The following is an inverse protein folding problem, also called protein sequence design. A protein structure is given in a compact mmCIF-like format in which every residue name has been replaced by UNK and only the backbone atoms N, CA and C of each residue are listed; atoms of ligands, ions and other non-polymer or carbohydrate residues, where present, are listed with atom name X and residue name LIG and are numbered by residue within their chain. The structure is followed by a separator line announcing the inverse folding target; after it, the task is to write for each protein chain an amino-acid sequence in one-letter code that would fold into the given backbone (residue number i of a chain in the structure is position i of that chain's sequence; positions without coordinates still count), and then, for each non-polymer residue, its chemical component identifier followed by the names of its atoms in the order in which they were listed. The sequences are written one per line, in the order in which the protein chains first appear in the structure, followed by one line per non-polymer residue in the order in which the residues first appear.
data_IF_828281766906
#
_entry.id   IF_828281766906
#
_cell.length_a   1.000
_cell.length_b   1.000
_cell.length_c   1.000
_cell.angle_alpha   90.00
_cell.angle_beta   90.00
_cell.angle_gamma   90.00
#
_symmetry.space_group_name_H-M   'P 1'
#
loop_
_entity.id
_entity.type
_entity.pdbx_description
1 polymer ?
#
# COMPACT_ATOMS: atom_id res chain seq x y z
N UNK A 1 -30.22 -17.89 13.65
CA UNK A 1 -31.73 -18.60 13.07
C UNK A 1 -31.42 -19.00 11.91
N UNK A 2 -32.60 -20.34 11.63
CA UNK A 2 -32.82 -20.81 10.42
C UNK A 2 -32.22 -20.28 9.29
N UNK A 3 -32.48 -18.92 8.98
CA UNK A 3 -32.18 -18.34 7.91
C UNK A 3 -30.34 -17.87 7.78
N UNK A 4 -29.84 -17.35 8.61
CA UNK A 4 -28.73 -17.61 8.93
C UNK A 4 -27.86 -19.15 8.53
N UNK A 5 -28.11 -19.87 9.33
CA UNK A 5 -27.75 -21.34 8.55
C UNK A 5 -27.51 -21.84 7.17
N UNK A 6 -29.40 -21.67 6.77
CA UNK A 6 -29.11 -21.25 5.08
C UNK A 6 -28.47 -20.57 4.23
N UNK A 7 -28.73 -19.30 4.96
CA UNK A 7 -27.50 -18.24 4.15
C UNK A 7 -25.70 -18.65 4.37
N UNK A 8 -25.23 -19.37 5.60
CA UNK A 8 -24.28 -19.86 5.59
C UNK A 8 -24.06 -21.15 4.76
N UNK A 9 -24.46 -22.09 4.61
CA UNK A 9 -24.63 -22.93 3.85
C UNK A 9 -24.84 -22.88 2.00
N UNK A 10 -25.68 -21.76 2.09
CA UNK A 10 -25.39 -21.62 0.64
C UNK A 10 -24.03 -20.56 0.35
N UNK A 11 -23.34 -20.04 0.72
CA UNK A 11 -22.01 -19.42 0.88
C UNK A 11 -20.78 -20.45 0.79
N UNK A 12 -21.23 -21.16 1.77
CA UNK A 12 -20.20 -22.65 1.57
C UNK A 12 -20.10 -23.03 -0.22
N UNK A 13 -21.69 -23.28 -0.15
CA UNK A 13 -22.15 -23.98 -1.95
C UNK A 13 -21.63 -22.81 -3.14
N UNK A 14 -21.73 -21.49 -2.98
CA UNK A 14 -20.92 -20.76 -3.57
C UNK A 14 -19.52 -20.65 -3.36
N UNK A 15 -18.98 -20.93 -2.64
CA UNK A 15 -16.99 -21.17 -2.19
C UNK A 15 -16.92 -22.46 -3.11
N UNK A 16 -17.85 -23.18 -2.65
CA UNK A 16 -17.05 -24.57 -3.40
C UNK A 16 -17.74 -24.76 -4.79
N UNK A 17 -18.53 -23.71 -5.44
CA UNK A 17 -18.85 -23.64 -6.85
C UNK A 17 -17.90 -22.80 -7.40
N UNK A 18 -17.15 -21.61 -6.97
CA UNK A 18 -16.17 -20.68 -7.23
C UNK A 18 -14.78 -21.80 -6.90
N UNK A 19 -14.34 -22.61 -6.17
CA UNK A 19 -13.27 -23.68 -6.05
C UNK A 19 -13.34 -24.69 -6.91
N UNK A 20 -15.02 -24.65 -7.69
CA UNK A 20 -14.55 -25.96 -9.15
C UNK A 20 -14.48 -25.17 -10.63
N UNK A 21 -14.46 -24.14 -10.03
CA UNK A 21 -14.97 -23.21 -11.45
C UNK A 21 -13.22 -22.41 -11.90
N UNK A 22 -12.53 -22.62 -11.27
CA UNK A 22 -11.29 -22.62 -11.47
C UNK A 22 -10.94 -23.66 -12.30
N UNK A 23 -11.50 -23.75 -13.76
CA UNK A 23 -10.77 -24.65 -15.06
C UNK A 23 -9.79 -24.99 -14.90
N UNK A 24 -9.01 -26.21 -14.89
CA UNK A 24 -7.31 -26.66 -15.14
C UNK A 24 -6.76 -25.81 -16.11
N UNK A 25 -7.91 -25.24 -17.22
CA UNK A 25 -7.02 -24.43 -18.52
C UNK A 25 -6.69 -23.10 -17.88
N UNK A 26 -7.85 -22.65 -16.51
CA UNK A 26 -7.49 -21.35 -16.28
C UNK A 26 -6.29 -21.31 -15.24
N UNK A 27 -6.06 -22.54 -14.52
CA UNK A 27 -4.71 -22.73 -13.34
C UNK A 27 -3.69 -22.79 -14.52
N UNK A 28 -3.88 -23.36 -15.63
CA UNK A 28 -2.89 -23.87 -16.52
C UNK A 28 -2.43 -22.48 -17.63
N UNK A 29 -3.05 -21.69 -18.34
CA UNK A 29 -2.93 -20.20 -18.48
C UNK A 29 -2.41 -19.76 -17.53
N UNK A 30 -2.46 -19.36 -16.42
CA UNK A 30 -2.13 -18.80 -15.65
C UNK A 30 -0.38 -18.98 -14.96
N UNK A 31 -0.25 -21.00 -14.77
CA UNK A 31 0.67 -21.41 -15.34
C UNK A 31 1.73 -20.45 -16.08
N UNK A 32 1.15 -20.80 -17.60
CA UNK A 32 1.63 -20.79 -18.62
C UNK A 32 2.17 -18.74 -18.51
N UNK A 33 1.22 -17.94 -18.01
CA UNK A 33 1.53 -16.64 -18.09
C UNK A 33 2.61 -16.01 -17.28
N UNK A 34 2.69 -16.85 -15.89
CA UNK A 34 3.89 -16.50 -15.59
C UNK A 34 4.85 -17.08 -15.51
N UNK A 35 4.57 -18.31 -16.15
CA UNK A 35 6.22 -19.42 -16.98
C UNK A 35 6.46 -18.04 -17.97
N UNK A 36 5.74 -17.04 -18.66
CA UNK A 36 6.18 -16.46 -19.59
C UNK A 36 6.78 -15.18 -19.97
N UNK A 37 6.56 -14.72 -18.16
CA UNK A 37 7.66 -13.55 -17.78
C UNK A 37 9.11 -14.37 -17.37
N UNK A 38 10.30 -13.84 -18.15
CA UNK A 38 11.37 -14.05 -17.51
C UNK A 38 11.97 -13.40 -16.80
N UNK A 39 11.67 -14.01 -15.59
CA UNK A 39 12.09 -13.67 -14.68
C UNK A 39 13.58 -13.39 -14.14
N UNK A 40 14.02 -12.11 -14.04
CA UNK A 40 15.77 -12.34 -13.96
C UNK A 40 16.09 -12.80 -12.69
N UNK A 41 17.15 -13.00 -12.72
CA UNK A 41 17.82 -13.20 -11.11
C UNK A 41 18.00 -12.70 -10.33
N UNK A 42 17.29 -12.49 -8.88
CA UNK A 42 17.55 -11.21 -7.93
C UNK A 42 19.12 -10.89 -7.47
N UNK A 43 19.68 -10.04 -7.26
CA UNK A 43 20.97 -9.72 -7.63
C UNK A 43 21.55 -9.76 -6.12
N UNK A 44 22.76 -10.25 -5.77
CA UNK A 44 23.02 -10.11 -4.40
C UNK A 44 22.85 -9.24 -3.57
N UNK A 45 22.80 -9.33 -2.36
CA UNK A 45 22.88 -8.16 -1.10
C UNK A 45 24.04 -7.46 -1.23
N UNK A 46 23.48 -6.03 -1.01
CA UNK A 46 25.00 -4.77 -1.22
C UNK A 46 25.63 -5.06 0.34
N UNK A 47 26.94 -4.94 0.42
CA UNK A 47 27.72 -4.97 1.35
C UNK A 47 27.42 -4.26 2.84
N UNK A 48 26.90 -4.86 3.80
CA UNK A 48 26.03 -4.55 5.31
C UNK A 48 27.07 -2.99 5.65
N UNK A 49 28.91 -2.83 5.64
CA UNK A 49 29.40 -2.24 6.02
C UNK A 49 29.30 -0.97 5.30
N UNK A 50 28.81 -0.77 4.17
CA UNK A 50 28.02 0.19 3.51
C UNK A 50 27.14 0.49 3.60
N UNK A 51 26.09 0.25 3.63
CA UNK A 51 24.65 0.46 3.86
C UNK A 51 24.58 0.95 5.61
N UNK A 52 25.53 0.45 5.91
CA UNK A 52 25.81 1.01 7.45
C UNK A 52 26.36 2.27 7.20
N UNK A 53 27.77 2.75 6.77
CA UNK A 53 28.22 3.79 6.54
C UNK A 53 27.09 5.01 5.99
N UNK A 54 26.44 4.83 4.70
CA UNK A 54 25.55 5.41 4.16
C UNK A 54 24.51 5.90 5.40
N UNK A 55 24.11 4.89 6.13
CA UNK A 55 23.11 5.59 6.91
C UNK A 55 23.78 6.13 8.09
N UNK A 56 24.78 6.00 8.86
CA UNK A 56 25.88 6.95 9.84
C UNK A 56 25.81 8.15 9.47
N UNK A 57 26.29 8.47 7.81
CA UNK A 57 26.52 9.41 7.39
C UNK A 57 25.74 10.42 7.46
N UNK A 58 24.05 10.12 6.97
CA UNK A 58 22.99 10.92 7.41
C UNK A 58 23.00 11.63 8.78
N UNK A 59 22.54 13.26 8.43
CA UNK A 59 22.59 14.06 9.30
C UNK A 59 21.39 13.63 10.24
N UNK A 60 21.59 14.21 11.33
CA UNK A 60 20.68 13.70 12.84
C UNK A 60 19.26 14.04 11.97
N UNK A 61 18.91 15.26 11.53
CA UNK A 61 17.33 15.35 11.13
C UNK A 61 16.62 14.17 10.57
N UNK A 62 17.33 12.98 9.69
CA UNK A 62 17.25 12.45 8.85
C UNK A 62 16.66 11.18 9.70
N UNK A 63 16.89 11.08 10.76
CA UNK A 63 16.57 9.47 12.03
C UNK A 63 15.54 10.36 12.41
N UNK A 64 14.67 9.72 12.32
CA UNK A 64 12.99 9.87 12.86
C UNK A 64 11.99 9.28 13.93
N UNK A 65 12.58 8.43 14.18
CA UNK A 65 12.24 7.67 15.46
C UNK A 65 13.05 6.46 15.78
N UNK A 66 13.30 6.09 16.55
CA UNK A 66 13.70 4.73 17.22
C UNK A 66 13.23 4.00 18.33
N UNK A 67 13.22 2.69 18.38
CA UNK A 67 12.92 1.86 19.45
C UNK A 67 13.17 0.71 19.39
N UNK A 68 13.75 0.42 20.76
CA UNK A 68 14.70 -0.87 20.81
C UNK A 68 15.89 -0.42 19.58
N UNK A 69 16.25 -1.63 19.16
CA UNK A 69 17.34 -1.56 18.42
C UNK A 69 16.94 -1.09 17.05
N UNK A 70 15.59 -0.63 16.46
CA UNK A 70 14.81 -0.44 15.40
C UNK A 70 15.47 1.14 15.12
N UNK A 71 15.64 1.73 14.00
CA UNK A 71 16.16 3.18 13.82
C UNK A 71 15.20 3.38 12.82
N UNK A 72 14.53 4.40 12.36
CA UNK A 72 13.11 4.80 11.12
C UNK A 72 14.21 6.06 10.68
N UNK A 73 14.79 5.84 9.87
CA UNK A 73 15.14 6.93 9.23
C UNK A 73 14.68 7.40 7.39
N UNK A 74 14.81 8.48 6.64
CA UNK A 74 14.61 8.47 5.31
C UNK A 74 16.25 9.12 4.70
N UNK A 75 16.11 8.88 3.46
CA UNK A 75 16.77 9.43 2.40
C UNK A 75 16.90 9.15 1.26
N UNK A 76 17.65 10.28 0.02
CA UNK A 76 17.49 10.06 -1.11
C UNK A 76 18.12 9.59 -1.70
N UNK A 77 18.34 9.32 -3.17
CA UNK A 77 18.82 8.63 -4.09
C UNK A 77 20.37 8.61 -4.24
N UNK A 78 20.58 10.35 -4.01
CA UNK A 78 21.90 10.81 -4.08
C UNK A 78 22.92 10.87 -2.96
N UNK A 79 21.84 10.63 -1.59
CA UNK A 79 22.40 10.72 -0.23
C UNK A 79 23.10 8.96 -0.18
N UNK A 80 22.29 8.08 -0.28
CA UNK A 80 22.22 6.26 0.39
C UNK A 80 22.14 5.61 -1.19
N UNK A 81 22.95 5.46 -2.50
CA UNK A 81 23.07 4.69 -3.28
C UNK A 81 23.01 3.42 -3.19
N UNK A 82 23.70 2.63 -2.26
CA UNK A 82 23.77 1.73 -1.90
C UNK A 82 22.19 1.05 -0.86
N UNK A 83 22.20 1.74 -0.39
CA UNK A 83 20.76 1.47 0.56
C UNK A 83 19.99 1.62 -0.57
N UNK A 84 19.68 2.60 -1.52
CA UNK A 84 18.28 2.30 -2.81
C UNK A 84 18.40 1.31 -3.25
N UNK A 85 20.05 0.50 -3.78
CA UNK A 85 20.03 -0.40 -4.52
C UNK A 85 19.63 -1.64 -3.82
N UNK A 86 19.89 -1.58 -2.46
CA UNK A 86 19.60 -2.49 -1.48
C UNK A 86 17.54 -2.49 -0.93
N UNK A 87 17.37 -1.83 -1.24
CA UNK A 87 15.68 -1.45 -1.00
C UNK A 87 15.16 -2.17 -2.37
N UNK A 88 15.48 -1.65 -3.31
CA UNK A 88 15.41 -2.52 -4.75
C UNK A 88 15.41 -3.84 -4.72
N UNK A 89 15.99 -4.14 -4.18
CA UNK A 89 16.40 -5.54 -4.58
C UNK A 89 15.71 -6.31 -3.54
N UNK A 90 15.63 -5.63 -2.40
CA UNK A 90 14.43 -6.47 -1.00
C UNK A 90 12.66 -6.06 -1.48
N UNK A 91 12.26 -5.19 -2.15
CA UNK A 91 11.35 -4.49 -2.59
C UNK A 91 10.95 -6.15 -3.45
N UNK A 92 11.95 -6.41 -4.58
CA UNK A 92 11.47 -7.28 -5.86
C UNK A 92 11.63 -8.86 -5.08
N UNK A 93 12.41 -9.05 -3.87
CA UNK A 93 12.43 -10.32 -3.65
C UNK A 93 11.08 -10.53 -2.24
N UNK A 94 10.17 -9.41 -1.81
CA UNK A 94 9.56 -9.56 -1.40
C UNK A 94 7.80 -9.54 -1.78
N UNK A 95 7.87 -8.67 -3.18
CA UNK A 95 6.97 -9.01 -3.83
C UNK A 95 6.68 -9.88 -4.87
N UNK A 96 7.31 -10.54 -5.24
CA UNK A 96 7.99 -11.72 -5.90
C UNK A 96 7.18 -12.87 -4.94
N UNK A 97 7.71 -13.00 -3.77
CA UNK A 97 7.04 -14.30 -2.71
C UNK A 97 5.71 -14.05 -2.20
N UNK A 98 4.76 -13.19 -3.58
CA UNK A 98 3.55 -12.72 -3.14
C UNK A 98 2.70 -12.92 -4.36
N UNK A 99 2.92 -13.07 -5.50
CA UNK A 99 2.88 -13.12 -6.84
C UNK A 99 2.82 -11.97 -7.56
N UNK A 100 3.29 -11.02 -6.95
CA UNK A 100 3.39 -9.00 -7.46
C UNK A 100 5.15 -9.23 -8.08
N UNK A 101 5.31 -7.65 -8.21
CA UNK A 101 6.49 -7.86 -8.45
C UNK A 101 6.98 -7.54 -10.07
N UNK A 102 8.18 -7.05 -10.63
CA UNK A 102 8.64 -6.50 -11.77
C UNK A 102 8.75 -7.08 -12.67
N UNK A 103 9.66 -8.56 -12.19
CA UNK A 103 10.34 -9.67 -12.85
C UNK A 103 11.34 -9.04 -12.74
N UNK A 104 12.13 -7.76 -12.71
CA UNK A 104 13.15 -7.81 -12.93
C UNK A 104 14.85 -7.88 -11.98
N UNK A 105 15.95 -7.93 -11.57
CA UNK A 105 16.55 -8.30 -10.47
C UNK A 105 16.79 -7.18 -9.42
N UNK A 106 16.13 -5.76 -9.62
CA UNK A 106 15.67 -4.95 -8.62
C UNK A 106 14.64 -4.25 -9.12
N UNK A 107 13.62 -3.94 -8.04
CA UNK A 107 12.55 -2.97 -8.37
C UNK A 107 12.91 -1.83 -8.26
N UNK A 108 13.05 -1.34 -9.05
CA UNK A 108 13.75 0.44 -9.14
C UNK A 108 13.06 0.75 -10.00
N UNK A 109 12.40 2.24 -10.45
CA UNK A 109 11.38 2.49 -11.52
C UNK A 109 12.47 3.94 -11.70
N UNK A 110 11.86 5.01 -12.40
CA UNK A 110 12.69 6.33 -12.82
C UNK A 110 12.37 7.54 -12.10
N UNK A 111 11.42 6.93 -10.98
CA UNK A 111 10.86 8.04 -9.86
C UNK A 111 11.71 7.88 -8.80
N UNK A 112 12.43 6.50 -8.30
CA UNK A 112 13.37 6.11 -7.29
C UNK A 112 14.02 7.26 -7.29
N UNK A 113 14.77 7.83 -8.31
CA UNK A 113 15.90 9.08 -8.16
C UNK A 113 15.28 10.11 -7.49
N UNK A 114 13.86 10.81 -7.47
CA UNK A 114 13.81 11.86 -7.09
C UNK A 114 12.90 11.64 -5.61
N UNK A 115 12.44 10.47 -5.57
CA UNK A 115 11.94 10.45 -4.22
C UNK A 115 12.63 9.95 -3.34
N UNK A 116 12.31 10.64 -2.03
CA UNK A 116 12.46 10.12 -0.39
C UNK A 116 12.01 8.58 -0.30
N UNK A 117 12.93 7.81 0.48
CA UNK A 117 13.03 6.17 0.71
C UNK A 117 12.99 6.46 2.37
N UNK A 118 11.95 6.09 2.68
CA UNK A 118 11.67 6.04 4.51
C UNK A 118 11.93 4.85 4.56
N UNK A 119 13.01 4.15 5.43
CA UNK A 119 13.33 2.91 5.86
C UNK A 119 13.39 2.47 7.37
N UNK A 120 12.97 1.11 7.77
CA UNK A 120 13.29 0.58 9.25
C UNK A 120 14.68 0.04 8.97
N UNK A 121 15.63 0.09 9.92
CA UNK A 121 16.98 -0.27 10.02
C UNK A 121 17.22 -1.13 11.48
N UNK A 122 17.35 -2.25 11.49
CA UNK A 122 17.62 -3.31 12.70
C UNK A 122 19.15 -3.13 12.61
N UNK A 123 19.71 -2.37 13.98
CA UNK A 123 21.34 -2.36 14.34
C UNK A 123 21.60 -3.65 15.23
N UNK A 124 20.48 -4.72 15.32
CA UNK A 124 21.57 -6.01 15.71
C UNK A 124 21.29 -6.60 14.81
N UNK A 125 20.75 -7.01 14.02
CA UNK A 125 20.89 -7.86 12.76
C UNK A 125 21.26 -7.10 11.86
N UNK A 126 22.09 -5.77 11.87
CA UNK A 126 22.28 -4.99 10.78
C UNK A 126 21.35 -5.57 8.70
N UNK A 127 20.49 -4.97 8.99
CA UNK A 127 19.62 -4.61 7.72
C UNK A 127 18.46 -4.41 7.89
N UNK A 128 17.76 -3.72 6.72
CA UNK A 128 16.83 -3.36 6.37
C UNK A 128 15.56 -3.86 6.53
N UNK A 129 14.52 -3.30 7.23
CA UNK A 129 13.19 -4.56 7.86
C UNK A 129 12.47 -4.10 6.88
N UNK A 130 12.19 -3.05 6.51
CA UNK A 130 11.01 -2.45 5.45
C UNK A 130 11.47 -1.33 5.15
N UNK A 131 10.79 -1.13 4.20
CA UNK A 131 11.04 0.80 3.87
C UNK A 131 9.68 0.93 2.81
N UNK A 132 9.41 2.26 2.82
CA UNK A 132 7.89 3.39 2.20
C UNK A 132 8.61 4.43 1.13
N UNK A 133 8.03 4.22 0.22
CA UNK A 133 8.74 5.90 -0.97
C UNK A 133 7.39 6.73 -0.60
N UNK A 134 8.23 8.14 -0.73
CA UNK A 134 7.66 9.19 -0.46
C UNK A 134 7.93 10.26 -1.19
N UNK A 135 6.84 10.83 -1.96
CA UNK A 135 7.59 11.97 -3.04
C UNK A 135 6.41 13.70 -2.49
N UNK A 136 7.09 14.46 -2.65
CA UNK A 136 6.06 15.77 -1.91
C UNK A 136 5.66 16.21 -3.13
N UNK A 137 4.16 16.58 -3.26
CA UNK A 137 3.38 16.48 -4.54
C UNK A 137 3.90 18.04 -4.54
N UNK A 138 3.98 18.88 -4.36
CA UNK A 138 4.34 20.68 -4.50
C UNK A 138 5.25 20.47 -5.21
N UNK A 139 6.46 20.17 -4.87
CA UNK A 139 7.85 19.63 -4.85
C UNK A 139 8.54 19.41 -6.11
N UNK A 140 7.68 18.36 -6.55
CA UNK A 140 7.75 17.32 -7.87
C UNK A 140 6.99 18.06 -9.14
N UNK A 141 5.97 18.83 -8.43
CA UNK A 141 4.71 19.48 -9.78
C UNK A 141 5.89 20.58 -10.07
N UNK A 142 6.58 21.28 -9.01
CA UNK A 142 7.40 22.27 -10.09
C UNK A 142 8.37 21.89 -10.60
N UNK A 143 9.31 20.88 -10.55
CA UNK A 143 10.26 20.27 -11.18
C UNK A 143 10.16 19.38 -12.24
N UNK A 144 8.56 18.67 -12.10
CA UNK A 144 8.89 17.68 -13.59
C UNK A 144 7.00 17.55 -13.94
N UNK A 145 6.27 18.40 -13.23
CA UNK A 145 5.02 18.82 -13.41
C UNK A 145 4.67 16.91 -12.90
N UNK A 146 2.88 16.69 -13.24
CA UNK A 146 2.58 15.75 -13.05
C UNK A 146 2.98 14.34 -13.39
N UNK A 147 3.92 14.60 -14.09
CA UNK A 147 4.39 13.02 -15.01
C UNK A 147 5.88 12.56 -14.25
N UNK A 148 6.11 13.45 -13.00
CA UNK A 148 6.91 13.29 -11.69
C UNK A 148 5.68 12.54 -10.99
N UNK A 149 5.17 12.31 -11.06
CA UNK A 149 4.09 11.31 -10.13
C UNK A 149 3.67 9.98 -10.47
N UNK A 150 4.43 8.85 -9.80
CA UNK A 150 4.48 7.59 -10.53
C UNK A 150 2.89 7.43 -10.49
N UNK A 151 2.15 7.55 -9.77
CA UNK A 151 0.31 7.50 -10.13
C UNK A 151 -0.06 7.77 -10.70
N UNK A 152 0.63 9.10 -11.93
CA UNK A 152 0.06 9.25 -13.20
C UNK A 152 0.17 8.32 -14.36
N UNK A 153 1.13 7.52 -13.94
CA UNK A 153 1.60 6.62 -14.86
C UNK A 153 0.39 4.61 -15.11
N UNK A 154 -0.18 5.25 -13.45
CA UNK A 154 -1.57 4.56 -13.28
C UNK A 154 -3.22 4.92 -13.99
N UNK A 155 -2.89 6.08 -13.50
CA UNK A 155 -3.89 6.84 -13.16
C UNK A 155 -3.94 8.42 -14.28
N UNK A 156 -5.23 8.74 -14.39
CA UNK A 156 -5.15 10.13 -15.66
C UNK A 156 -5.76 10.92 -14.95
N UNK A 157 -4.94 12.28 -14.02
CA UNK A 157 -5.72 13.27 -13.69
C UNK A 157 -5.15 14.21 -13.81
N UNK A 158 -5.77 15.52 -13.22
CA UNK A 158 -4.56 17.45 -14.27
C UNK A 158 -4.34 17.82 -12.62
N UNK A 159 -3.94 18.68 -12.96
CA UNK A 159 -3.94 20.03 -12.00
C UNK A 159 -4.76 20.48 -10.88
N UNK A 160 -6.00 20.03 -11.26
CA UNK A 160 -7.76 20.06 -10.67
C UNK A 160 -7.58 19.13 -9.48
N UNK A 161 -7.33 18.25 -9.58
CA UNK A 161 -7.18 17.48 -8.64
C UNK A 161 -6.25 17.63 -7.10
N UNK A 162 -4.81 17.75 -7.94
CA UNK A 162 -3.76 18.16 -7.12
C UNK A 162 -4.11 19.56 -6.68
N UNK A 163 -4.47 20.73 -6.76
CA UNK A 163 -5.25 21.64 -6.05
C UNK A 163 -5.96 21.70 -5.15
N UNK A 164 -7.00 20.34 -5.17
CA UNK A 164 -8.04 20.25 -4.12
C UNK A 164 -7.48 19.14 -3.20
N UNK A 165 -6.16 18.48 -3.01
CA UNK A 165 -5.65 17.70 -2.17
C UNK A 165 -4.24 17.69 -1.45
N UNK A 166 -3.50 19.05 -2.79
CA UNK A 166 -2.28 19.87 -2.42
C UNK A 166 -2.17 20.28 -1.39
N UNK A 167 -1.31 20.76 -0.41
CA UNK A 167 -0.06 20.05 -0.73
C UNK A 167 0.42 18.76 -0.09
N UNK A 168 0.29 17.36 -0.91
CA UNK A 168 -0.17 16.07 -0.62
C UNK A 168 1.42 15.06 -0.46
N UNK A 169 1.52 14.19 0.17
CA UNK A 169 2.57 13.26 -0.26
C UNK A 169 2.32 12.17 -0.56
N UNK A 170 2.74 11.89 -2.06
CA UNK A 170 2.44 10.44 -2.46
C UNK A 170 3.55 9.25 -2.28
N UNK A 171 2.62 8.37 -1.50
CA UNK A 171 3.13 6.99 -0.98
C UNK A 171 3.03 6.04 -1.96
N UNK A 172 4.16 4.98 -1.90
CA UNK A 172 3.99 3.60 -2.77
C UNK A 172 5.22 2.80 -2.45
N UNK A 173 5.24 1.84 -2.99
CA UNK A 173 6.19 0.28 -2.89
C UNK A 173 6.56 0.11 -1.75
N UNK A 174 5.80 0.23 -0.52
CA UNK A 174 5.95 -0.77 0.81
C UNK A 174 6.01 -1.82 0.60
N UNK A 175 7.24 -2.08 1.51
CA UNK A 175 7.28 -3.75 1.68
C UNK A 175 8.20 -3.40 3.48
N UNK A 176 7.64 -5.15 3.74
CA UNK A 176 8.66 -5.51 4.96
C UNK A 176 8.79 -7.12 4.55
N UNK A 177 10.12 -7.55 5.06
CA UNK A 177 11.00 -8.05 4.62
C UNK A 177 10.00 -9.71 4.77
N UNK A 178 9.94 -10.66 4.38
CA UNK A 178 9.20 -11.99 4.95
C UNK A 178 9.51 -12.26 6.21
N UNK A 179 10.75 -12.40 7.11
CA UNK A 179 11.36 -12.68 8.13
C UNK A 179 10.18 -11.86 9.08
N UNK A 180 10.05 -10.52 8.63
CA UNK A 180 10.09 -9.62 10.22
C UNK A 180 7.79 -9.38 9.67
N UNK A 181 7.14 -10.09 8.86
CA UNK A 181 5.74 -9.59 8.35
C UNK A 181 4.75 -10.05 9.64
N UNK A 182 5.05 -10.99 10.31
CA UNK A 182 4.68 -11.80 11.61
C UNK A 182 4.90 -10.69 12.72
N UNK A 183 5.33 -9.60 12.94
CA UNK A 183 6.29 -8.57 13.80
C UNK A 183 4.95 -7.52 13.50
N UNK A 184 4.98 -6.96 14.68
CA UNK A 184 3.95 -6.04 14.85
C UNK A 184 4.87 -4.40 14.27
N UNK A 185 6.32 -4.68 14.76
CA UNK A 185 6.90 -3.75 15.39
C UNK A 185 7.01 -3.19 13.73
N UNK A 186 7.99 -3.58 12.71
CA UNK A 186 7.76 -3.00 11.47
C UNK A 186 6.78 -2.05 10.86
N UNK A 187 6.07 -2.63 10.43
CA UNK A 187 5.14 -1.98 9.86
C UNK A 187 4.30 -0.45 10.45
N UNK A 188 4.28 -0.83 12.18
CA UNK A 188 4.06 0.13 13.20
C UNK A 188 5.21 1.31 12.56
N UNK A 189 6.34 1.17 12.95
CA UNK A 189 7.26 1.98 12.71
C UNK A 189 7.70 2.57 11.24
N UNK A 190 7.26 2.43 10.14
CA UNK A 190 7.08 2.81 9.03
C UNK A 190 5.63 4.07 9.12
N UNK A 191 5.04 3.37 9.19
CA UNK A 191 3.85 4.60 9.90
C UNK A 191 4.27 5.95 11.12
N UNK A 192 4.97 5.32 11.50
CA UNK A 192 5.81 6.14 13.39
C UNK A 192 6.57 7.49 11.92
N UNK A 193 7.38 6.53 11.12
CA UNK A 193 8.17 7.32 10.27
C UNK A 193 7.51 8.49 9.81
N UNK A 194 6.78 8.10 8.75
CA UNK A 194 6.01 8.99 7.94
C UNK A 194 5.05 9.92 8.69
N UNK A 195 4.31 9.53 9.83
CA UNK A 195 3.79 10.53 10.85
C UNK A 195 5.02 12.01 11.35
N UNK A 196 6.28 11.59 11.59
CA UNK A 196 7.20 12.21 12.33
C UNK A 196 8.00 13.02 11.52
N UNK A 197 7.74 12.63 9.90
CA UNK A 197 7.96 13.55 8.66
C UNK A 197 6.95 14.66 8.77
N UNK A 198 6.07 14.04 8.66
CA UNK A 198 5.05 14.87 8.68
C UNK A 198 4.81 15.96 9.72
N UNK A 199 4.92 15.64 10.76
CA UNK A 199 4.90 16.73 12.31
C UNK A 199 6.19 17.39 12.39
N UNK A 200 7.46 17.33 11.15
CA UNK A 200 8.56 18.53 11.11
C UNK A 200 7.90 18.97 9.94
N UNK A 201 7.03 18.56 9.04
CA UNK A 201 6.27 19.48 7.77
C UNK A 201 4.99 19.51 7.31
N UNK A 202 4.50 20.36 8.68
CA UNK A 202 2.91 20.11 8.96
C UNK A 202 2.29 20.24 8.19
N UNK A 203 2.70 21.18 6.66
CA UNK A 203 1.76 21.77 5.32
C UNK A 203 1.42 20.25 5.31
N UNK A 204 1.53 19.29 5.13
CA UNK A 204 1.44 17.84 4.53
C UNK A 204 0.80 17.44 5.16
N UNK A 205 -0.94 17.33 5.37
CA UNK A 205 -1.84 16.91 5.95
C UNK A 205 -2.69 15.23 4.95
N UNK A 206 -2.50 15.52 3.85
CA UNK A 206 -3.09 14.77 2.54
C UNK A 206 -1.75 13.32 2.37
N UNK A 207 -2.24 12.27 2.41
CA UNK A 207 -2.00 11.06 1.94
C UNK A 207 -2.26 10.35 0.87
N UNK A 208 -1.52 10.28 -0.37
CA UNK A 208 -2.04 9.80 -1.56
C UNK A 208 -1.51 8.30 -2.52
N UNK A 209 -1.96 7.78 -2.67
CA UNK A 209 -0.89 6.64 -3.20
C UNK A 209 -1.76 5.07 -3.59
N UNK A 210 -1.11 4.36 -4.92
CA UNK A 210 -1.88 3.07 -4.67
C UNK A 210 -1.49 2.32 -3.39
N UNK A 211 -3.05 1.64 -3.38
CA UNK A 211 -2.59 0.25 -2.58
C UNK A 211 -2.66 -1.14 -3.18
N UNK A 212 -1.92 -2.30 -3.60
CA UNK A 212 -2.23 -2.81 -3.99
C UNK A 212 -2.78 -4.68 -3.81
N UNK A 213 -3.78 -4.80 -3.92
CA UNK A 213 -4.29 -6.29 -3.82
C UNK A 213 -3.89 -7.08 -4.89
N UNK A 214 -3.30 -8.04 -4.26
CA UNK A 214 -2.14 -9.10 -4.96
C UNK A 214 -3.30 -9.71 -6.04
N UNK A 215 -3.12 -10.35 -6.98
CA UNK A 215 -3.71 -10.54 -8.25
C UNK A 215 -4.36 -12.40 -7.74
N UNK A 216 -3.35 -12.81 -6.82
CA UNK A 216 -3.52 -14.14 -6.31
C UNK A 216 -4.90 -14.50 -5.67
N UNK A 217 -5.55 -13.37 -4.88
CA UNK A 217 -6.95 -13.80 -4.23
C UNK A 217 -7.70 -14.24 -5.39
N UNK A 218 -8.58 -15.01 -4.47
CA UNK A 218 -10.07 -15.42 -4.88
C UNK A 218 -10.59 -14.14 -6.47
N UNK A 219 -11.19 -14.40 -7.27
CA UNK A 219 -12.10 -13.57 -7.64
C UNK A 219 -13.63 -12.69 -7.03
N UNK A 220 -14.08 -13.59 -6.21
CA UNK A 220 -15.30 -13.05 -5.84
C UNK A 220 -14.60 -12.73 -4.34
N UNK A 221 -13.03 -12.56 -3.87
CA UNK A 221 -12.63 -11.80 -2.57
C UNK A 221 -12.24 -10.74 -3.12
N UNK A 222 -11.77 -10.27 -4.39
CA UNK A 222 -11.20 -9.37 -5.05
C UNK A 222 -12.94 -8.38 -5.62
N UNK A 223 -13.54 -9.17 -5.53
CA UNK A 223 -15.21 -8.14 -5.96
C UNK A 223 -15.87 -7.63 -4.83
N UNK A 224 -15.77 -8.22 -3.62
CA UNK A 224 -15.71 -7.71 -2.41
C UNK A 224 -15.09 -6.96 -1.93
N UNK A 225 -14.38 -6.92 -1.89
CA UNK A 225 -12.78 -5.89 -1.42
C UNK A 225 -12.96 -4.70 -2.27
N UNK A 226 -13.41 -4.52 -3.87
CA UNK A 226 -13.59 -3.43 -4.45
C UNK A 226 -14.89 -2.84 -3.93
N UNK A 227 -15.93 -3.58 -3.92
CA UNK A 227 -17.35 -3.54 -3.56
C UNK A 227 -17.27 -2.47 -2.11
N UNK A 228 -16.73 -2.79 -1.11
CA UNK A 228 -16.18 -2.10 -0.23
C UNK A 228 -15.59 -1.21 0.09
N UNK A 229 -14.64 -0.92 -0.83
CA UNK A 229 -13.84 -0.01 -1.19
C UNK A 229 -14.02 0.98 -1.68
N UNK A 230 -15.62 0.88 -2.45
CA UNK A 230 -16.13 1.84 -3.59
C UNK A 230 -16.97 2.56 -2.79
N UNK A 231 -17.63 1.68 -1.87
CA UNK A 231 -18.38 2.29 -0.91
C UNK A 231 -17.91 2.83 -0.08
N UNK A 232 -17.13 2.66 0.59
CA UNK A 232 -16.12 3.73 1.35
C UNK A 232 -15.11 4.65 0.25
N UNK A 233 -15.48 5.02 -0.60
CA UNK A 233 -14.86 5.73 -1.59
C UNK A 233 -15.15 7.34 -1.21
N UNK A 234 -13.90 8.09 -2.04
CA UNK A 234 -13.39 9.78 -1.78
C UNK A 234 -15.12 10.06 -2.19
N UNK A 235 -15.58 11.75 -2.11
CA UNK A 235 -16.37 12.43 -2.64
C UNK A 235 -16.65 12.18 -3.81
N UNK A 236 -17.74 12.17 -4.69
CA UNK A 236 -17.94 11.82 -6.21
C UNK A 236 -17.21 12.95 -6.92
N UNK A 237 -17.04 14.08 -6.61
CA UNK A 237 -16.46 15.50 -7.40
C UNK A 237 -14.84 14.73 -7.23
N UNK A 238 -14.09 14.61 -6.55
CA UNK A 238 -12.73 14.38 -6.36
C UNK A 238 -12.64 13.04 -7.43
N UNK A 239 -13.81 11.91 -7.56
CA UNK A 239 -13.45 10.90 -8.11
C UNK A 239 -13.53 10.98 -9.66
N UNK A 240 -14.58 12.33 -10.35
CA UNK A 240 -14.57 12.74 -11.46
C UNK A 240 -13.45 13.23 -12.32
N UNK A 241 -12.30 13.31 -11.39
CA UNK A 241 -11.05 14.39 -11.86
C UNK A 241 -9.65 12.76 -11.88
N UNK A 242 -10.26 11.55 -11.73
CA UNK A 242 -9.25 10.47 -12.23
C UNK A 242 -9.88 9.61 -13.00
N UNK A 243 -9.64 8.92 -13.74
CA UNK A 243 -9.67 8.23 -14.82
C UNK A 243 -8.28 7.18 -14.65
N UNK A 244 -8.69 5.75 -14.47
CA UNK A 244 -7.65 5.35 -14.42
C UNK A 244 -7.47 4.28 -15.99
N UNK A 245 -5.93 4.46 -16.07
CA UNK A 245 -5.44 3.46 -17.54
C UNK A 245 -5.62 2.38 -17.91
N UNK A 246 -5.92 1.41 -17.04
CA UNK A 246 -6.40 -0.25 -17.24
C UNK A 246 -7.45 -0.24 -16.31
N UNK A 247 -8.84 0.42 -16.39
CA UNK A 247 -9.77 -0.02 -15.31
C UNK A 247 -10.25 -1.21 -15.21
N UNK A 248 -10.42 -2.12 -13.73
CA UNK A 248 -10.62 -3.71 -13.20
C UNK A 248 -12.26 -3.65 -14.15
N UNK A 249 -12.24 -5.17 -14.33
CA UNK A 249 -13.73 -5.75 -14.59
C UNK A 249 -14.23 -5.46 -13.71
N UNK A 250 -15.59 -4.90 -13.52
CA UNK A 250 -16.54 -5.04 -12.26
C UNK A 250 -17.16 -5.95 -13.02
N UNK A 251 -17.76 -7.02 -11.91
CA UNK A 251 -18.19 -8.47 -11.94
C UNK A 251 -19.60 -7.62 -11.65
N UNK A 252 -21.02 -8.03 -11.95
CA UNK A 252 -22.50 -7.64 -11.16
C UNK A 252 -22.24 -8.92 -10.15
N UNK A 253 -22.89 -8.34 -9.01
CA UNK A 253 -23.39 -9.68 -7.95
C UNK A 253 -24.35 -9.74 -8.00
N UNK A 254 -24.78 -11.08 -8.26
CA UNK A 254 -26.11 -12.12 -8.53
C UNK A 254 -26.66 -12.78 -7.27
N UNK A 255 -27.35 -12.47 -6.88
CA UNK A 255 -28.58 -13.07 -5.51
C UNK A 255 -27.74 -13.05 -4.40
N UNK A 256 -27.09 -14.33 -3.93
CA UNK A 256 -26.77 -14.25 -2.63
C UNK A 256 -25.12 -13.14 -2.79
N UNK A 257 -24.29 -13.66 -3.66
CA UNK A 257 -23.48 -12.69 -3.79
C UNK A 257 -23.82 -10.86 -3.60
N UNK A 258 -24.95 -10.41 -3.91
CA UNK A 258 -25.16 -9.08 -3.51
C UNK A 258 -25.70 -8.89 -2.02
N UNK A 259 -26.03 -9.75 -1.35
CA UNK A 259 -27.09 -9.97 -0.07
C UNK A 259 -25.02 -9.84 0.77
N UNK A 260 -24.08 -10.54 0.08
CA UNK A 260 -22.63 -10.99 0.98
C UNK A 260 -22.37 -8.82 0.78
N UNK A 261 -22.21 -9.14 -0.73
CA UNK A 261 -21.64 -7.64 -0.91
C UNK A 261 -22.24 -6.49 0.35
N UNK A 262 -23.85 -6.71 0.18
CA UNK A 262 -24.50 -5.43 1.12
C UNK A 262 -23.98 -5.78 2.86
N UNK A 263 -23.65 -6.90 2.80
CA UNK A 263 -23.11 -7.19 4.05
C UNK A 263 -21.44 -6.88 4.77
N UNK A 264 -20.98 -7.07 4.13
CA UNK A 264 -19.53 -7.14 3.86
C UNK A 264 -18.86 -5.23 3.30
N UNK A 265 -19.90 -4.77 2.67
CA UNK A 265 -19.94 -3.19 2.87
C UNK A 265 -20.09 -2.30 3.94
N UNK A 266 -20.36 -3.18 5.31
CA UNK A 266 -21.15 -2.20 6.36
C UNK A 266 -20.02 -2.08 7.34
N UNK A 267 -19.26 -2.94 7.46
CA UNK A 267 -17.76 -3.22 8.30
C UNK A 267 -16.35 -4.03 8.00
N UNK A 268 -15.70 -3.46 7.86
CA UNK A 268 -14.32 -4.12 8.02
C UNK A 268 -14.15 -5.58 8.41
N UNK A 269 -14.70 -5.86 9.68
CA UNK A 269 -14.85 -6.92 10.39
C UNK A 269 -15.86 -8.31 9.94
N UNK A 270 -16.98 -8.23 9.36
CA UNK A 270 -17.39 -8.85 8.60
C UNK A 270 -16.69 -9.07 7.03
N UNK A 271 -16.38 -8.00 6.58
CA UNK A 271 -15.88 -8.36 5.06
C UNK A 271 -14.46 -9.31 5.60
N UNK A 272 -13.71 -8.62 6.86
CA UNK A 272 -12.45 -9.94 6.86
C UNK A 272 -12.89 -11.18 7.28
N UNK A 273 -13.96 -11.59 8.18
CA UNK A 273 -14.20 -12.96 8.39
C UNK A 273 -14.79 -13.58 6.65
N UNK A 274 -15.35 -13.06 6.08
CA UNK A 274 -15.86 -13.35 4.68
C UNK A 274 -14.57 -13.67 3.87
N UNK A 275 -13.46 -12.96 4.02
CA UNK A 275 -12.71 -13.40 3.05
C UNK A 275 -11.61 -14.18 3.59
N UNK A 276 -11.68 -14.15 4.35
CA UNK A 276 -10.76 -15.39 5.67
C UNK A 276 -11.21 -16.69 5.08
N UNK A 277 -12.70 -16.88 5.13
CA UNK A 277 -13.74 -17.87 4.76
C UNK A 277 -13.27 -18.66 3.29
N UNK A 278 -13.22 -17.64 2.34
CA UNK A 278 -13.44 -17.96 0.95
C UNK A 278 -12.12 -18.48 0.74
N UNK A 279 -10.80 -17.86 1.13
CA UNK A 279 -9.18 -17.68 0.76
C UNK A 279 -9.05 -19.07 1.83
N UNK A 280 -10.22 -19.70 2.64
CA UNK A 280 -9.69 -20.81 3.46
C UNK A 280 -7.96 -20.63 4.67
N UNK A 281 -8.44 -19.37 4.98
CA UNK A 281 -7.98 -18.80 5.97
C UNK A 281 -5.79 -18.36 5.79
N UNK A 282 -5.80 -18.45 4.47
CA UNK A 282 -4.32 -18.23 4.31
C UNK A 282 -4.42 -16.40 3.97
N UNK A 283 -5.74 -15.84 2.99
CA UNK A 283 -5.26 -14.77 3.11
C UNK A 283 -6.47 -13.76 3.45
N UNK A 284 -6.04 -13.21 4.84
CA UNK A 284 -7.41 -12.43 5.15
C UNK A 284 -7.16 -10.46 4.57
N UNK A 285 -8.11 -9.31 4.84
CA UNK A 285 -7.52 -8.08 4.14
C UNK A 285 -5.80 -8.08 4.09
N UNK A 286 -5.44 -7.24 3.10
CA UNK A 286 -4.20 -6.96 3.01
C UNK A 286 -3.69 -5.69 4.40
N UNK A 287 -2.97 -6.35 5.24
CA UNK A 287 -2.48 -5.77 6.07
C UNK A 287 -2.73 -4.01 5.93
N UNK A 288 -1.73 -3.44 5.21
CA UNK A 288 -1.47 -2.17 4.85
C UNK A 288 -2.52 -1.72 4.00
N UNK A 289 -4.33 -2.35 4.06
CA UNK A 289 -4.90 -1.71 3.15
C UNK A 289 -6.16 -1.31 4.50
N UNK A 290 -6.06 -2.33 5.22
CA UNK A 290 -6.40 -2.16 6.68
C UNK A 290 -5.64 -1.17 7.40
N UNK A 291 -4.59 -0.56 7.81
CA UNK A 291 -3.52 0.49 8.01
C UNK A 291 -4.60 1.59 7.38
N UNK A 292 -4.30 2.00 5.92
CA UNK A 292 -4.90 3.12 5.41
C UNK A 292 -6.45 2.98 5.97
N UNK A 293 -7.07 2.37 5.95
CA UNK A 293 -8.47 2.23 6.36
C UNK A 293 -8.55 3.07 7.99
N UNK A 294 -8.12 2.07 8.70
CA UNK A 294 -7.42 3.29 10.08
C UNK A 294 -7.07 4.51 10.01
N UNK A 295 -6.64 5.07 8.72
CA UNK A 295 -6.20 6.45 9.01
C UNK A 295 -7.55 7.24 8.23
N UNK A 296 -8.74 6.49 7.98
CA UNK A 296 -9.65 7.00 7.28
C UNK A 296 -10.05 7.01 5.57
N UNK A 297 -8.81 6.12 5.29
CA UNK A 297 -8.30 6.78 4.08
C UNK A 297 -9.55 6.20 3.12
N UNK A 298 -10.04 6.78 1.72
CA UNK A 298 -11.19 6.78 1.11
C UNK A 298 -10.66 6.66 -0.57
N UNK A 299 -11.56 6.03 -1.27
CA UNK A 299 -10.62 5.46 -2.38
C UNK A 299 -11.13 6.40 -3.79
N UNK A 300 -10.74 6.67 -4.46
CA UNK A 300 -10.82 7.71 -5.55
C UNK A 300 -10.47 6.66 -6.50
N UNK A 301 -10.01 5.33 -7.01
CA UNK A 301 -10.18 5.08 -7.94
C UNK A 301 -9.64 3.49 -8.30
N UNK A 302 -9.68 2.73 -8.85
CA UNK A 302 -9.24 1.87 -9.31
C UNK A 302 -8.53 1.58 -10.36
N UNK A 303 -7.15 0.98 -10.47
CA UNK A 303 -6.51 0.22 -12.00
C UNK A 303 -5.87 -0.85 -11.65
N UNK A 304 -5.81 -1.61 -13.16
CA UNK A 304 -5.45 -2.82 -12.77
C UNK A 304 -4.09 -2.83 -13.44
N UNK A 305 -2.49 -3.26 -12.50
CA UNK A 305 -0.91 -2.90 -13.14
C UNK A 305 -0.57 -4.63 -13.63
N UNK A 306 -0.30 -4.44 -14.77
CA UNK A 306 0.03 -5.79 -16.04
C UNK A 306 1.60 -5.63 -15.42
N UNK A 307 2.03 -4.41 -15.23
CA UNK A 307 3.76 -4.77 -14.99
C UNK A 307 4.08 -5.08 -13.36
N UNK A 308 3.24 -4.99 -13.16
CA UNK A 308 3.67 -5.45 -11.95
C UNK A 308 2.81 -6.97 -10.78
N UNK A 309 2.34 -7.37 -12.28
CA UNK A 309 1.88 -8.98 -11.88
C UNK A 309 0.38 -8.95 -11.88
N UNK A 310 -0.43 -8.17 -12.37
CA UNK A 310 -1.90 -7.99 -12.95
C UNK A 310 -2.41 -7.78 -11.47
N UNK A 311 -1.50 -6.99 -10.50
CA UNK A 311 -2.58 -6.23 -9.39
C UNK A 311 -3.55 -5.42 -9.45
N UNK A 312 -4.55 -5.31 -7.97
CA UNK A 312 -5.82 -4.42 -8.43
C UNK A 312 -4.71 -3.35 -7.49
N UNK A 313 -4.91 -1.98 -7.94
CA UNK A 313 -4.22 -0.75 -7.68
C UNK A 313 -5.54 -0.12 -7.05
N UNK A 314 -6.07 -0.06 -5.58
CA UNK A 314 -6.19 1.20 -5.43
C UNK A 314 -5.53 2.22 -4.50
N UNK A 315 -6.28 3.71 -5.68
CA UNK A 315 -5.63 4.93 -5.03
C UNK A 315 -6.44 5.04 -3.75
N UNK A 316 -5.66 5.35 -2.99
CA UNK A 316 -6.14 5.55 -1.45
C UNK A 316 -5.86 7.33 -1.13
N UNK A 317 -6.77 7.81 -1.16
CA UNK A 317 -6.67 9.05 -0.22
C UNK A 317 -7.16 9.31 1.36
N UNK A 318 -5.81 10.02 2.24
CA UNK A 318 -6.03 10.01 3.30
C UNK A 318 -5.92 11.57 4.12
N UNK A 319 -6.47 11.96 4.88
CA UNK A 319 -6.76 12.97 5.59
C UNK A 319 -6.19 12.86 6.84
N UNK A 320 -5.20 13.33 7.21
CA UNK A 320 -4.74 13.16 8.67
C UNK A 320 -5.20 14.01 9.96
N UNK A 321 -5.96 14.87 9.70
CA UNK A 321 -6.61 16.14 10.31
C UNK A 321 -7.85 14.93 11.04
N UNK A 322 -8.24 14.18 10.33
CA UNK A 322 -9.83 13.40 10.38
C UNK A 322 -9.59 12.06 10.87
N UNK A 323 -8.01 11.51 11.11
CA UNK A 323 -7.86 10.68 11.71
C UNK A 323 -8.04 10.98 13.24
N UNK A 324 -8.02 9.81 14.12
CA UNK A 324 -8.47 9.50 15.49
C UNK A 324 -7.08 9.90 16.14
N UNK A 325 -7.43 10.70 17.31
CA UNK A 325 -6.25 11.54 17.60
C UNK A 325 -5.76 10.79 18.35
N UNK A 326 -6.07 9.49 19.45
CA UNK A 326 -5.18 8.66 19.99
C UNK A 326 -4.42 7.82 18.93
N UNK A 327 -4.46 7.84 17.53
CA UNK A 327 -4.02 7.07 16.68
C UNK A 327 -2.56 7.97 16.17
N UNK A 328 -3.46 9.60 16.18
CA UNK A 328 -2.17 10.78 15.67
C UNK A 328 -0.98 10.15 16.87
N UNK A 329 -1.51 10.61 18.26
CA UNK A 329 -0.33 10.42 19.37
C UNK A 329 0.41 9.54 19.14
N UNK A 330 0.06 8.24 18.99
CA UNK A 330 0.44 6.84 18.87
C UNK A 330 1.82 6.94 17.42
N UNK A 331 1.93 7.55 16.28
CA UNK A 331 2.24 7.68 15.69
C UNK A 331 3.39 8.99 15.35
N UNK A 332 2.29 9.99 16.06
CA UNK A 332 3.78 11.24 16.01
C UNK A 332 3.88 11.66 17.21
N UNK A 333 3.50 10.77 18.12
CA UNK A 333 4.03 11.88 19.60
C UNK A 333 2.94 12.33 20.00
N UNK A 334 2.90 12.75 21.31
CA UNK A 334 2.14 13.50 22.06
C UNK A 334 1.66 15.35 21.41
N UNK A 335 3.21 15.82 21.92
CA UNK A 335 3.41 17.12 21.62
C UNK A 335 3.64 17.15 20.04
N UNK A 336 4.39 16.72 19.30
CA UNK A 336 3.69 16.51 17.88
C UNK A 336 2.66 16.67 17.03
N UNK A 337 1.60 15.87 17.39
CA UNK A 337 0.43 15.54 17.22
C UNK A 337 -0.40 16.89 17.26
N UNK A 338 0.18 17.35 18.86
CA UNK A 338 -0.68 18.79 18.76
C UNK A 338 -0.36 19.62 18.65
N UNK A 339 0.47 20.00 17.92
CA UNK A 339 1.23 21.03 17.19
C UNK A 339 0.80 20.83 15.80
N UNK A 340 0.81 19.50 15.10
CA UNK A 340 0.18 19.09 13.88
C UNK A 340 -1.63 20.16 13.95
N UNK A 341 -2.48 19.41 14.91
CA UNK A 341 -3.45 19.51 15.06
C UNK A 341 -3.64 21.41 14.96
N UNK A 342 -2.71 21.68 16.17
CA UNK A 342 -2.93 23.50 16.32
C UNK A 342 -2.62 24.12 14.94
N UNK A 343 -1.54 23.58 13.79
CA UNK A 343 -1.37 24.07 13.02
C UNK A 343 -2.81 23.63 11.70
N UNK A 344 -3.23 22.74 11.91
CA UNK A 344 -4.14 23.12 10.84
C UNK A 344 -5.89 23.57 11.87
N UNK A 345 -5.76 24.00 12.73
CA UNK A 345 -6.74 24.86 13.45
C UNK A 345 -7.32 24.33 14.04
N UNK A 346 -7.22 22.95 14.40
CA UNK A 346 -7.92 21.83 15.28
C UNK A 346 -7.33 21.22 16.63
N UNK A 347 -8.58 21.58 17.66
CA UNK A 347 -8.15 21.84 19.17
C UNK A 347 -8.58 20.93 19.91
#
# INVERSE_FOLDING_TARGET
SPEKLNDYLRLRTYVLRGRIGSSPAAALARRERLSRRVEQAIVPAEPTDRLEQELNDLPARHTLASLGDFRVLYTSAAASPAVLREIGRLRELTFRGVGEGTGRARDLDEFDADYLHLLVWSNDSKQIVGAYRLELSDEILARRGIAGLYTSTLFRYDRALLDQIGPAIELGRSFIRPEFQRDYAPLMLLWRGIARFIAAHPKYKMLFGPVSISNDYHSLSKQLLMEFLSHNGASPDLQKLITPRNPPRLGKFRGIEAKLAATAVRDVRNLDDILAEIEADRLSMPILLRQYLKLNARLLAFNVDPDFGDVLDGLMLADLTTVDRAMLVRYMGRDEAAQFLAFHGIG
#
